data_IF_320112761457
#
_entry.id   IF_320112761457
#
_cell.length_a   1.000
_cell.length_b   1.000
_cell.length_c   1.000
_cell.angle_alpha   90.00
_cell.angle_beta   90.00
_cell.angle_gamma   90.00
#
_symmetry.space_group_name_H-M   'P 1'
#
loop_
_entity.id
_entity.type
_entity.pdbx_description
1 polymer ?
#
# COMPACT_ATOMS: atom_id res chain seq x y z
N UNK A 1 -0.77 20.53 -3.84
CA UNK A 1 0.08 21.37 -3.18
C UNK A 1 0.11 22.11 -2.14
N UNK A 2 0.90 22.26 -1.30
CA UNK A 2 0.78 23.17 -0.10
C UNK A 2 1.22 24.71 -0.79
N UNK A 3 0.40 25.12 -0.78
CA UNK A 3 0.31 26.68 -1.30
C UNK A 3 0.85 27.27 -0.45
N UNK A 4 2.25 27.93 -0.49
CA UNK A 4 3.27 28.82 0.26
C UNK A 4 2.49 29.41 1.59
N UNK A 5 1.12 29.62 1.25
CA UNK A 5 0.53 30.40 1.99
C UNK A 5 0.20 29.75 3.17
N UNK A 6 0.11 28.29 3.47
CA UNK A 6 -0.37 27.17 5.26
C UNK A 6 1.40 27.91 6.00
N UNK A 7 1.19 28.39 6.99
CA UNK A 7 2.43 28.18 7.62
C UNK A 7 2.66 26.82 7.81
N UNK A 8 3.96 26.67 8.76
CA UNK A 8 4.86 25.13 9.19
C UNK A 8 3.95 24.86 9.78
N UNK A 9 3.22 25.60 11.06
CA UNK A 9 2.11 25.04 11.97
C UNK A 9 1.09 23.97 11.03
N UNK A 10 0.22 24.57 10.20
CA UNK A 10 -1.00 24.22 9.03
C UNK A 10 -0.23 22.65 8.57
N UNK A 11 1.43 22.76 8.27
CA UNK A 11 1.60 21.30 7.11
C UNK A 11 1.65 20.67 8.49
N UNK A 12 2.68 20.58 9.68
CA UNK A 12 2.71 19.81 10.53
C UNK A 12 1.30 19.30 11.29
N UNK A 13 0.54 20.44 11.66
CA UNK A 13 -1.02 19.24 11.64
C UNK A 13 -1.34 18.68 10.52
N UNK A 14 -1.59 18.79 9.53
CA UNK A 14 -2.01 18.06 8.27
C UNK A 14 -1.39 16.85 8.05
N UNK A 15 0.12 17.17 8.48
CA UNK A 15 0.85 15.48 8.22
C UNK A 15 0.77 14.65 9.21
N UNK A 16 -0.09 15.21 10.76
CA UNK A 16 -0.37 14.07 11.23
C UNK A 16 -1.33 13.90 11.81
N UNK A 17 -2.42 14.41 11.16
CA UNK A 17 -3.97 14.27 10.86
C UNK A 17 -3.84 12.91 9.37
N UNK A 18 -2.56 13.07 8.52
CA UNK A 18 -2.42 12.17 7.80
C UNK A 18 -1.76 10.41 7.92
N UNK A 19 -1.20 10.86 9.38
CA UNK A 19 -0.97 9.41 10.17
C UNK A 19 -2.04 8.46 10.31
N UNK A 20 -3.37 8.93 10.43
CA UNK A 20 -4.39 8.28 10.85
C UNK A 20 -5.29 8.06 9.68
N UNK A 21 -5.56 9.23 9.03
CA UNK A 21 -6.69 9.22 7.61
C UNK A 21 -5.97 7.75 6.86
N UNK A 22 -5.06 8.09 6.77
CA UNK A 22 -4.70 7.05 5.07
C UNK A 22 -4.06 5.05 5.57
N UNK A 23 -3.27 5.36 6.86
CA UNK A 23 -2.67 4.35 7.54
C UNK A 23 -3.69 3.62 7.83
N UNK A 24 -4.93 3.83 8.22
CA UNK A 24 -5.89 3.38 9.02
C UNK A 24 -6.06 2.25 8.07
N UNK A 25 -6.25 2.20 7.13
CA UNK A 25 -7.08 1.74 5.95
C UNK A 25 -6.01 0.11 6.26
N UNK A 26 -4.34 0.18 6.03
CA UNK A 26 -3.79 -1.04 6.12
C UNK A 26 -3.99 -2.13 7.24
N UNK A 27 -4.71 -1.49 8.50
CA UNK A 27 -5.96 -2.74 9.33
C UNK A 27 -6.37 -3.45 8.73
N UNK A 28 -7.19 -2.75 7.50
CA UNK A 28 -8.24 -4.04 6.81
C UNK A 28 -7.45 -4.71 5.51
N UNK A 29 -6.51 -3.88 4.57
CA UNK A 29 -5.30 -4.25 3.68
C UNK A 29 -4.66 -5.73 4.03
N UNK A 30 -3.82 -5.01 4.84
CA UNK A 30 -2.53 -5.71 5.51
C UNK A 30 -2.83 -6.76 6.65
N UNK A 31 -4.02 -6.55 7.61
CA UNK A 31 -3.94 -6.80 9.10
C UNK A 31 -5.04 -8.41 8.75
N UNK A 32 -5.93 -7.57 7.63
CA UNK A 32 -6.63 -8.84 7.37
C UNK A 32 -6.67 -9.49 6.32
N UNK A 33 -7.13 -8.73 5.10
CA UNK A 33 -7.17 -9.64 3.68
C UNK A 33 -5.91 -9.96 3.14
N UNK A 34 -5.11 -9.43 3.45
CA UNK A 34 -3.90 -9.97 2.80
C UNK A 34 -3.24 -11.64 3.62
N UNK A 35 -3.00 -11.35 4.75
CA UNK A 35 -3.07 -12.81 5.23
C UNK A 35 -3.90 -13.92 4.87
N UNK A 36 -5.23 -13.64 4.90
CA UNK A 36 -6.26 -14.55 4.38
C UNK A 36 -5.88 -14.80 2.86
N UNK A 37 -5.68 -13.92 1.96
CA UNK A 37 -5.43 -14.28 0.64
C UNK A 37 -4.25 -14.80 0.21
N UNK A 38 -3.22 -15.00 1.43
CA UNK A 38 -2.40 -15.50 1.07
C UNK A 38 -2.26 -17.17 1.53
N UNK A 39 -3.32 -17.33 2.23
CA UNK A 39 -3.50 -18.85 2.14
C UNK A 39 -4.17 -19.67 1.40
N UNK A 40 -4.71 -18.81 -0.04
CA UNK A 40 -4.87 -19.25 -1.10
C UNK A 40 -4.15 -19.08 -2.22
N UNK A 41 -3.57 -17.30 -2.55
CA UNK A 41 -2.75 -17.43 -3.49
C UNK A 41 -1.38 -16.98 -3.03
N UNK A 42 -0.06 -17.14 -3.96
CA UNK A 42 1.53 -16.80 -3.70
C UNK A 42 1.24 -15.41 -3.44
N UNK A 43 2.38 -15.03 -2.49
CA UNK A 43 2.28 -13.05 -2.53
C UNK A 43 2.05 -12.56 -3.46
N UNK A 44 2.61 -12.79 -4.41
CA UNK A 44 2.54 -11.78 -5.51
C UNK A 44 0.73 -11.28 -5.89
N UNK A 45 0.42 -12.59 -6.28
CA UNK A 45 -1.47 -12.22 -6.66
C UNK A 45 -2.33 -11.78 -5.45
N UNK A 46 -2.04 -12.11 -4.23
CA UNK A 46 -2.68 -11.26 -3.13
C UNK A 46 -2.26 -9.78 -3.22
N UNK A 47 -1.08 -9.18 -3.41
CA UNK A 47 -0.77 -8.08 -3.48
C UNK A 47 -1.77 -7.29 -4.81
N UNK A 48 -1.73 -8.37 -5.71
CA UNK A 48 -2.18 -7.74 -7.24
C UNK A 48 -4.20 -7.54 -6.63
N UNK A 49 -4.17 -8.28 -5.98
CA UNK A 49 -5.68 -8.41 -5.84
C UNK A 49 -6.32 -7.41 -4.84
N UNK A 50 -5.22 -6.94 -3.76
CA UNK A 50 -5.67 -5.99 -2.88
C UNK A 50 -5.63 -4.74 -3.38
N UNK A 51 -4.47 -4.70 -4.19
CA UNK A 51 -4.50 -3.49 -4.98
C UNK A 51 -5.22 -3.06 -5.75
N UNK A 52 -6.07 -3.96 -6.84
CA UNK A 52 -7.41 -4.26 -7.68
C UNK A 52 -8.42 -3.49 -7.14
N UNK A 53 -8.59 -4.59 -5.97
CA UNK A 53 -9.68 -3.71 -4.93
C UNK A 53 -9.56 -2.43 -4.48
N UNK A 54 -8.21 -1.85 -3.51
CA UNK A 54 -8.84 -0.64 -2.98
C UNK A 54 -8.20 0.33 -4.59
N UNK A 55 -7.62 0.05 -5.41
CA UNK A 55 -7.97 0.92 -6.66
C UNK A 55 -9.55 0.96 -7.03
N UNK A 56 -10.18 0.49 -7.25
CA UNK A 56 -11.49 0.24 -7.38
C UNK A 56 -12.39 1.34 -6.28
N UNK A 57 -11.99 0.66 -4.65
CA UNK A 57 -12.70 1.22 -4.11
C UNK A 57 -12.65 2.89 -3.59
N UNK A 58 -11.77 3.16 -4.65
CA UNK A 58 -11.31 4.84 -4.48
C UNK A 58 -11.89 5.09 -6.13
N UNK A 59 -12.90 4.74 -6.97
CA UNK A 59 -13.51 5.24 -7.84
C UNK A 59 -14.01 6.28 -7.99
N UNK A 60 -15.34 6.11 -6.59
CA UNK A 60 -16.35 7.09 -6.22
C UNK A 60 -15.27 8.38 -5.97
N UNK A 61 -14.45 8.63 -5.42
CA UNK A 61 -13.41 9.87 -5.17
C UNK A 61 -13.43 10.63 -7.22
N UNK A 62 -13.17 10.28 -7.91
CA UNK A 62 -12.51 11.03 -8.79
C UNK A 62 -13.34 11.70 -9.63
N UNK A 63 -15.22 11.08 -9.04
CA UNK A 63 -16.01 12.20 -9.45
C UNK A 63 -16.91 13.36 -8.16
N UNK A 64 -15.77 13.25 -7.36
CA UNK A 64 -16.35 14.43 -6.22
C UNK A 64 -15.34 14.97 -7.10
N UNK A 65 -15.87 16.48 -6.87
CA UNK A 65 -15.67 17.61 -6.97
C UNK A 65 -14.64 18.03 -5.86
N UNK A 66 -13.57 18.39 -5.87
CA UNK A 66 -12.85 19.34 -4.42
C UNK A 66 -11.91 18.50 -3.86
N UNK A 67 -11.99 17.13 -4.30
CA UNK A 67 -10.93 15.56 -4.19
C UNK A 67 -9.72 15.87 -5.23
N UNK A 68 -8.68 15.51 -4.66
CA UNK A 68 -7.42 15.36 -5.68
C UNK A 68 -7.43 15.03 -6.77
N UNK A 69 -8.67 13.86 -6.62
CA UNK A 69 -8.90 12.86 -7.40
C UNK A 69 -9.18 13.49 -8.72
N UNK A 70 -9.87 13.92 -8.38
CA UNK A 70 -11.02 15.03 -9.85
C UNK A 70 -10.19 15.33 -10.75
N UNK A 71 -8.50 15.43 -10.51
CA UNK A 71 -7.49 16.15 -11.57
C UNK A 71 -6.90 15.02 -11.88
N UNK A 72 -7.14 13.89 -11.39
CA UNK A 72 -6.23 12.46 -11.66
C UNK A 72 -6.96 11.48 -13.07
N UNK A 73 -5.90 11.04 -13.63
CA UNK A 73 -6.86 10.31 -14.60
C UNK A 73 -6.68 8.54 -13.33
N UNK A 74 -7.81 7.91 -13.49
CA UNK A 74 -8.32 6.94 -13.00
C UNK A 74 -7.35 5.61 -13.19
N UNK A 75 -6.80 5.71 -14.85
CA UNK A 75 -6.57 4.02 -15.27
C UNK A 75 -4.70 4.26 -14.48
N UNK A 76 -4.23 5.41 -14.73
CA UNK A 76 -2.44 5.46 -13.82
C UNK A 76 -2.85 5.10 -12.56
N UNK A 77 -3.88 5.87 -11.74
CA UNK A 77 -4.02 5.56 -10.48
C UNK A 77 -4.29 4.10 -9.90
N UNK A 78 -5.11 3.98 -10.92
CA UNK A 78 -5.15 1.90 -10.37
C UNK A 78 -4.06 0.79 -10.74
N UNK A 79 -3.43 1.22 -11.73
CA UNK A 79 -2.07 0.49 -11.80
C UNK A 79 -1.22 1.38 -10.84
N UNK A 80 -1.31 2.28 -10.42
CA UNK A 80 -0.12 2.14 -9.33
C UNK A 80 -0.69 1.99 -8.12
N UNK A 81 -2.11 1.48 -7.88
CA UNK A 81 -2.32 0.74 -6.69
C UNK A 81 -1.98 -0.53 -6.38
N UNK A 82 -2.09 -1.13 -7.89
CA UNK A 82 -1.51 -2.31 -7.55
C UNK A 82 -0.23 -2.30 -7.63
N UNK A 83 0.55 -1.99 -8.25
CA UNK A 83 2.10 -1.98 -7.83
C UNK A 83 2.39 -1.63 -6.90
N UNK A 84 1.66 -0.74 -6.29
CA UNK A 84 1.83 -0.38 -4.95
C UNK A 84 1.70 -1.32 -3.81
N UNK A 85 0.49 -2.31 -3.85
CA UNK A 85 -0.02 -3.18 -2.72
C UNK A 85 1.08 -4.54 -3.06
N UNK A 86 1.19 -4.48 -4.18
CA UNK A 86 2.54 -5.60 -4.84
C UNK A 86 3.50 -5.41 -4.11
N UNK A 87 4.15 -4.19 -4.13
CA UNK A 87 5.63 -3.62 -3.32
C UNK A 87 5.66 -3.71 -1.81
N UNK A 88 4.56 -3.77 -1.29
CA UNK A 88 4.57 -3.48 0.49
C UNK A 88 4.03 -4.88 0.39
N UNK A 89 3.74 -5.86 -0.19
CA UNK A 89 3.42 -7.69 0.17
C UNK A 89 4.89 -8.20 1.22
N UNK A 90 6.10 -8.00 0.01
CA UNK A 90 7.12 -8.15 0.77
C UNK A 90 8.22 -7.74 2.08
N UNK A 91 7.34 -6.31 2.14
CA UNK A 91 7.49 -5.73 3.13
C UNK A 91 7.21 -5.84 4.28
N UNK A 92 5.74 -6.40 4.49
CA UNK A 92 4.90 -7.00 5.18
C UNK A 92 5.35 -8.33 5.89
N UNK A 93 5.24 -8.94 4.31
CA UNK A 93 5.75 -10.67 5.11
C UNK A 93 7.43 -10.65 5.79
N UNK A 94 8.35 -9.51 5.21
CA UNK A 94 9.39 -10.00 6.05
C UNK A 94 9.27 -9.41 7.38
N UNK A 95 8.46 -8.37 7.65
CA UNK A 95 8.42 -8.16 9.29
C UNK A 95 7.52 -8.96 10.30
N UNK A 96 7.39 -10.19 9.66
CA UNK A 96 6.84 -11.11 9.98
C UNK A 96 4.74 -10.33 10.42
N UNK A 97 4.06 -9.81 9.42
CA UNK A 97 2.88 -9.15 9.54
C UNK A 97 2.70 -7.98 10.64
N UNK A 98 3.94 -7.50 10.38
CA UNK A 98 3.94 -6.26 11.16
C UNK A 98 3.15 -4.62 10.37
N UNK A 99 2.05 -4.36 10.84
CA UNK A 99 1.31 -3.33 10.36
C UNK A 99 2.10 -1.91 10.34
N UNK A 100 3.33 -2.01 10.97
CA UNK A 100 4.07 -0.31 11.10
C UNK A 100 4.40 -0.11 9.86
N UNK A 101 5.29 -0.91 9.20
CA UNK A 101 5.86 -0.88 8.02
C UNK A 101 4.96 -0.25 7.27
N UNK A 102 3.70 -1.23 6.78
CA UNK A 102 2.88 -0.78 5.54
C UNK A 102 2.27 0.63 5.83
N UNK A 103 1.98 0.95 7.23
CA UNK A 103 1.33 2.37 7.61
C UNK A 103 2.44 3.20 7.49
N UNK A 104 3.66 3.30 7.68
CA UNK A 104 4.80 4.40 7.43
C UNK A 104 4.72 4.18 6.40
N UNK A 105 4.88 3.36 5.40
CA UNK A 105 4.95 3.25 3.86
C UNK A 105 3.92 4.48 3.32
N UNK A 106 2.47 3.58 3.85
CA UNK A 106 1.14 4.15 3.35
C UNK A 106 1.35 5.83 3.64
N UNK A 107 1.46 6.13 4.69
CA UNK A 107 1.41 7.46 4.91
C UNK A 107 2.79 8.57 4.27
N UNK A 108 4.15 7.98 3.75
CA UNK A 108 4.68 8.22 2.89
C UNK A 108 4.58 8.67 1.91
N UNK A 109 3.53 7.93 1.34
CA UNK A 109 2.58 8.20 -0.18
C UNK A 109 1.84 9.48 0.04
N UNK A 110 0.79 9.66 1.38
CA UNK A 110 0.04 10.87 0.86
C UNK A 110 0.30 12.03 1.62
N UNK A 111 1.72 11.96 2.23
CA UNK A 111 2.14 13.22 2.95
C UNK A 111 1.67 14.25 2.17
N UNK A 112 1.62 15.47 2.13
CA UNK A 112 1.74 16.96 1.14
C UNK A 112 2.94 17.28 1.06
N UNK A 113 4.55 16.82 1.27
CA UNK A 113 5.63 17.11 0.51
C UNK A 113 6.08 16.68 -0.57
N UNK A 114 5.79 15.80 -1.20
CA UNK A 114 5.68 15.54 -2.88
C UNK A 114 4.69 15.78 -3.63
N UNK A 115 5.35 16.49 -4.54
CA UNK A 115 4.55 16.35 -5.57
C UNK A 115 3.40 15.59 -6.45
N UNK A 116 2.80 16.22 -7.07
CA UNK A 116 1.82 15.32 -7.50
C UNK A 116 2.66 15.48 -8.98
N UNK A 117 2.69 14.08 -9.68
CA UNK A 117 3.39 13.38 -10.33
C UNK A 117 2.79 12.55 -11.56
N UNK A 118 1.72 12.27 -11.45
CA UNK A 118 0.84 11.50 -12.22
C UNK A 118 0.69 11.87 -13.56
N UNK A 119 1.57 10.65 -14.68
CA UNK A 119 1.24 9.65 -14.65
C UNK A 119 2.74 8.82 -14.50
N UNK A 120 3.67 10.08 -14.27
CA UNK A 120 5.27 9.71 -13.73
C UNK A 120 5.67 8.49 -12.86
N UNK A 121 4.79 9.22 -12.10
CA UNK A 121 5.39 8.65 -10.57
C UNK A 121 4.58 6.97 -10.78
N UNK A 122 3.09 6.63 -11.61
CA UNK A 122 3.11 5.01 -11.92
C UNK A 122 4.46 4.26 -13.17
N UNK A 123 4.75 4.92 -13.37
CA UNK A 123 6.06 4.39 -14.31
C UNK A 123 7.04 3.63 -13.24
N UNK A 124 7.88 4.84 -12.80
CA UNK A 124 8.26 4.42 -11.26
C UNK A 124 8.55 3.34 -10.37
N UNK A 125 6.94 3.66 -9.96
CA UNK A 125 6.75 2.46 -9.10
C UNK A 125 6.20 1.00 -9.86
N UNK A 126 6.02 0.85 -11.26
CA UNK A 126 6.18 -0.35 -12.06
C UNK A 126 7.45 -0.91 -12.39
N UNK A 127 8.77 0.02 -12.32
CA UNK A 127 10.08 -0.48 -12.23
C UNK A 127 10.56 -0.55 -10.72
N UNK A 128 10.42 -0.05 -10.09
CA UNK A 128 10.57 -0.16 -8.51
C UNK A 128 10.21 -1.98 -8.23
N UNK A 129 8.78 -2.02 -8.41
CA UNK A 129 7.75 -2.90 -7.79
C UNK A 129 8.42 -4.42 -8.29
N UNK A 130 8.55 -4.37 -10.07
CA UNK A 130 9.19 -4.92 -11.03
C UNK A 130 10.89 -5.52 -10.20
N UNK A 131 11.31 -4.71 -9.99
CA UNK A 131 13.03 -4.98 -9.15
C UNK A 131 13.07 -5.93 -7.84
N UNK A 132 11.80 -5.20 -7.06
CA UNK A 132 11.68 -5.57 -5.95
C UNK A 132 10.99 -6.80 -6.25
N UNK A 133 10.15 -7.25 -6.96
CA UNK A 133 9.56 -8.88 -6.91
C UNK A 133 10.86 -9.58 -7.51
N UNK A 134 11.35 -9.03 -8.60
CA UNK A 134 12.45 -9.91 -9.23
C UNK A 134 13.82 -10.65 -7.78
N UNK A 135 14.12 -9.59 -7.03
CA UNK A 135 15.15 -9.63 -5.68
C UNK A 135 13.88 -10.42 -4.66
N UNK A 136 13.00 -10.30 -4.54
CA UNK A 136 12.15 -11.63 -3.82
C UNK A 136 11.40 -12.76 -4.66
N UNK A 137 11.80 -12.71 -5.52
CA UNK A 137 10.97 -14.10 -6.42
C UNK A 137 10.34 -15.13 -5.72
N UNK A 138 11.48 -15.79 -5.12
CA UNK A 138 11.32 -17.06 -4.51
C UNK A 138 10.33 -17.05 -3.44
N UNK A 139 10.16 -16.20 -2.62
CA UNK A 139 8.94 -15.86 -1.48
C UNK A 139 7.82 -15.44 -2.17
N UNK A 140 7.77 -14.28 -3.11
CA UNK A 140 6.93 -13.78 -3.61
C UNK A 140 5.76 -14.47 -5.10
N UNK A 141 6.55 -15.87 -5.53
CA UNK A 141 5.35 -16.27 -6.18
C UNK A 141 5.56 -17.89 -5.34
N UNK A 142 5.88 -18.18 -4.45
CA UNK A 142 5.79 -19.49 -3.36
C UNK A 142 4.33 -19.08 -2.72
N UNK A 143 3.91 -20.63 -2.49
CA UNK A 143 2.40 -20.28 -1.39
C UNK A 143 2.99 -20.58 -0.48
N UNK A 144 4.02 -21.48 -0.11
CA UNK A 144 4.61 -22.04 1.32
C UNK A 144 5.49 -20.49 1.69
N UNK A 145 4.82 -20.17 3.47
CA UNK A 145 6.26 -19.47 3.89
C UNK A 145 5.53 -18.34 3.52
N UNK A 146 4.49 -17.98 3.06
CA UNK A 146 3.84 -16.58 3.04
C UNK A 146 3.28 -16.33 4.61
N UNK A 147 2.61 -15.00 5.34
CA UNK A 147 2.58 -14.70 6.57
C UNK A 147 1.38 -15.33 6.75
N UNK A 148 0.89 -16.44 6.35
CA UNK A 148 0.05 -17.63 6.77
C UNK A 148 0.61 -17.65 8.61
N UNK A 149 1.83 -18.13 8.46
CA UNK A 149 2.23 -18.59 10.25
C UNK A 149 2.16 -17.22 10.88
N UNK A 150 1.81 -16.18 10.65
CA UNK A 150 1.58 -14.82 11.47
C UNK A 150 0.07 -14.81 12.10
N UNK A 151 -1.05 -15.44 11.36
CA UNK A 151 -2.12 -15.35 11.45
C UNK A 151 -2.70 -17.06 12.12
N UNK A 152 -1.71 -18.03 12.01
CA UNK A 152 -2.32 -19.27 12.12
C UNK A 152 -2.18 -19.74 13.82
N UNK A 153 -1.70 -18.75 14.64
CA UNK A 153 -1.71 -18.60 15.88
C UNK A 153 -0.77 -20.35 16.55
N UNK A 154 -0.31 -20.87 15.89
CA UNK A 154 0.81 -21.92 16.23
C UNK A 154 2.10 -21.05 16.69
N UNK A 155 1.60 -20.88 17.64
CA UNK A 155 2.76 -20.87 19.10
C UNK A 155 3.27 -21.80 19.05
N UNK A 156 5.00 -21.59 18.58
CA UNK A 156 5.65 -23.18 18.46
C UNK A 156 5.55 -23.46 20.24
N UNK A 157 4.68 -24.43 20.69
CA UNK A 157 4.98 -25.30 21.19
C UNK A 157 6.38 -25.87 21.16
N UNK A 158 7.46 -24.97 21.35
CA UNK A 158 8.94 -25.57 21.67
C UNK A 158 9.02 -25.75 23.58
N UNK A 159 8.57 -27.19 23.52
CA UNK A 159 9.09 -27.52 24.27
C UNK A 159 10.98 -27.89 25.01
#
# INVERSE_FOLDING_TARGET
TPTPEKGIGAIVALMFMMLFLGPIEEFGWRGVAQPLLQRHFAPLWAGAIIGTVWGIWHLPAFFLSGTVFAAWNFFPFLVGNITLAILVTPIFNSARGSLLWPMLFHWQLINPFWPDAQPWDTWILIIVTGLVVWLNRRTMFARQGSATAVCSGEAKEEA
#
